data_IF_856524438652
#
_entry.id   IF_856524438652
#
_cell.length_a   1.000
_cell.length_b   1.000
_cell.length_c   1.000
_cell.angle_alpha   90.00
_cell.angle_beta   90.00
_cell.angle_gamma   90.00
#
_symmetry.space_group_name_H-M   'P 1'
#
loop_
_entity.id
_entity.type
_entity.pdbx_description
1 polymer ?
#
# COMPACT_ATOMS: atom_id res chain seq x y z
N UNK A 1 26.39 33.91 45.63
CA UNK A 1 26.12 33.56 43.98
C UNK A 1 25.22 32.79 44.05
N UNK A 2 23.80 32.95 44.10
CA UNK A 2 22.59 32.29 44.09
C UNK A 2 22.35 32.42 42.18
N UNK A 3 21.97 31.30 41.47
CA UNK A 3 21.52 31.07 39.91
C UNK A 3 20.22 30.88 40.33
N UNK A 4 18.87 31.27 39.37
CA UNK A 4 17.83 31.63 39.53
C UNK A 4 17.43 30.54 38.81
N UNK A 5 16.69 29.24 39.14
CA UNK A 5 15.37 28.44 39.03
C UNK A 5 14.27 29.10 38.18
N UNK A 6 14.02 29.67 36.66
CA UNK A 6 13.34 30.19 36.23
C UNK A 6 12.22 28.58 35.75
N UNK A 7 10.74 28.97 36.37
CA UNK A 7 9.91 28.44 36.41
C UNK A 7 9.01 27.75 34.93
N UNK A 8 8.90 27.10 33.85
CA UNK A 8 8.46 27.28 32.99
C UNK A 8 7.14 26.66 32.76
N UNK A 9 6.23 27.03 32.24
CA UNK A 9 4.84 26.88 32.46
C UNK A 9 4.25 25.82 31.61
N UNK A 10 3.38 24.44 31.78
CA UNK A 10 3.06 23.91 30.47
C UNK A 10 2.53 24.22 29.25
N UNK A 11 3.54 24.53 28.34
CA UNK A 11 2.14 24.16 26.49
C UNK A 11 1.13 23.98 26.58
N UNK A 12 0.18 24.60 26.09
CA UNK A 12 -0.81 24.61 25.43
C UNK A 12 -1.01 23.75 24.30
N UNK A 13 -1.87 23.17 24.53
CA UNK A 13 -2.28 22.03 23.67
C UNK A 13 -2.75 22.32 22.25
N UNK A 14 -2.18 21.68 20.83
CA UNK A 14 -2.14 22.16 19.62
C UNK A 14 -3.82 21.86 19.19
N UNK A 15 -4.06 23.54 18.67
CA UNK A 15 -5.58 23.31 17.84
C UNK A 15 -5.83 22.16 16.91
N UNK A 16 -6.74 21.34 17.25
CA UNK A 16 -7.45 20.72 16.63
C UNK A 16 -7.92 21.16 15.08
N UNK A 17 -7.49 21.40 14.33
CA UNK A 17 -7.98 22.42 12.86
C UNK A 17 -7.10 21.66 12.05
N UNK A 18 -6.65 21.18 11.24
CA UNK A 18 -6.29 21.26 9.72
C UNK A 18 -6.35 20.05 8.70
N UNK A 19 -6.82 20.13 8.23
CA UNK A 19 -7.08 19.96 6.75
C UNK A 19 -6.50 18.16 6.51
N UNK A 20 -7.09 17.50 6.23
CA UNK A 20 -6.51 16.37 5.79
C UNK A 20 -5.74 16.10 4.51
N UNK A 21 -5.14 17.07 4.17
CA UNK A 21 -4.03 17.13 3.51
C UNK A 21 -2.63 16.17 3.33
N UNK A 22 -2.86 15.15 3.00
CA UNK A 22 -2.04 13.99 3.33
C UNK A 22 -0.43 14.34 2.33
N UNK A 23 0.81 15.01 2.84
CA UNK A 23 1.77 14.99 1.95
C UNK A 23 2.21 13.51 2.18
N UNK A 24 2.60 13.33 1.00
CA UNK A 24 3.07 12.08 0.38
C UNK A 24 4.39 12.65 -0.40
N UNK A 25 5.32 12.37 0.77
CA UNK A 25 6.93 12.27 0.24
C UNK A 25 7.86 11.22 -0.70
N UNK A 26 7.31 11.59 -2.18
CA UNK A 26 8.32 10.87 -3.05
C UNK A 26 9.59 11.62 -3.15
N UNK A 27 10.67 11.16 -2.91
CA UNK A 27 11.81 11.44 -3.06
C UNK A 27 12.33 11.76 -4.17
N UNK A 28 12.04 12.85 -5.26
CA UNK A 28 12.94 12.71 -6.58
C UNK A 28 12.87 14.31 -6.80
N UNK A 29 14.22 14.36 -6.85
CA UNK A 29 15.26 15.37 -7.24
C UNK A 29 14.42 16.64 -8.28
N UNK A 30 13.34 17.37 -7.33
CA UNK A 30 12.54 18.44 -8.64
C UNK A 30 11.81 19.35 -7.53
N UNK A 31 11.93 20.61 -7.63
CA UNK A 31 11.00 21.34 -6.69
C UNK A 31 9.75 21.48 -6.93
N UNK A 32 8.62 20.55 -7.41
CA UNK A 32 6.85 20.51 -7.84
C UNK A 32 6.65 19.54 -6.21
N UNK A 33 6.37 19.99 -5.54
CA UNK A 33 5.23 20.02 -4.39
C UNK A 33 3.59 19.67 -5.20
N UNK A 34 3.29 18.02 -5.82
CA UNK A 34 2.20 17.87 -5.99
C UNK A 34 1.44 18.02 -5.13
N UNK A 35 0.64 18.81 -4.76
CA UNK A 35 -0.70 19.38 -4.05
C UNK A 35 -1.74 18.46 -4.84
N UNK A 36 -1.87 17.27 -3.65
CA UNK A 36 -3.15 16.73 -4.69
C UNK A 36 -4.17 16.34 -3.62
N UNK A 37 -5.83 16.99 -3.45
CA UNK A 37 -6.58 17.09 -3.14
C UNK A 37 -7.40 15.53 -2.78
N UNK A 38 -7.50 14.90 -1.77
CA UNK A 38 -7.75 13.97 -0.75
C UNK A 38 -8.85 13.35 -2.25
N UNK A 39 -9.95 13.96 -2.43
CA UNK A 39 -11.33 13.35 -3.09
C UNK A 39 -10.06 13.41 -5.30
N UNK A 40 -9.57 13.96 -5.15
CA UNK A 40 -8.58 14.29 -6.41
C UNK A 40 -7.82 12.65 -6.13
N UNK A 41 -7.25 12.23 -5.61
CA UNK A 41 -6.35 11.18 -4.90
C UNK A 41 -7.12 9.86 -4.96
N UNK A 42 -8.10 9.96 -4.51
CA UNK A 42 -9.46 8.85 -4.22
C UNK A 42 -10.13 8.32 -6.43
N UNK A 43 -10.39 9.37 -6.86
CA UNK A 43 -10.55 9.49 -8.21
C UNK A 43 -9.77 8.99 -8.89
N UNK A 44 -8.74 9.60 -8.78
CA UNK A 44 -7.06 8.82 -9.33
C UNK A 44 -7.41 6.95 -9.17
N UNK A 45 -7.12 6.83 -7.84
CA UNK A 45 -6.81 5.29 -7.19
C UNK A 45 -8.02 4.58 -8.42
N UNK A 46 -9.26 5.10 -8.01
CA UNK A 46 -10.54 4.15 -9.10
C UNK A 46 -10.06 4.09 -10.41
N UNK A 47 -9.55 4.97 -11.11
CA UNK A 47 -9.49 5.06 -12.82
C UNK A 47 -8.70 3.83 -12.58
N UNK A 48 -7.63 4.08 -11.84
CA UNK A 48 -6.54 3.37 -12.24
C UNK A 48 -6.37 2.04 -11.91
N UNK A 49 -7.35 1.85 -10.79
CA UNK A 49 -7.88 0.03 -10.21
C UNK A 49 -8.86 -0.09 -11.26
N UNK A 50 -9.32 0.38 -12.20
CA UNK A 50 -10.58 -0.07 -13.14
C UNK A 50 -9.67 -0.44 -14.52
N UNK A 51 -8.60 0.40 -14.54
CA UNK A 51 -7.78 0.12 -15.82
C UNK A 51 -7.18 -0.99 -15.62
N UNK A 52 -6.67 -1.47 -14.71
CA UNK A 52 -5.94 -2.54 -14.20
C UNK A 52 -6.70 -3.90 -14.68
N UNK A 53 -7.96 -3.21 -14.10
CA UNK A 53 -8.97 -4.77 -14.07
C UNK A 53 -9.31 -4.90 -15.37
N UNK A 54 -9.46 -4.12 -16.54
CA UNK A 54 -9.78 -4.05 -17.84
C UNK A 54 -8.31 -4.59 -18.46
N UNK A 55 -7.27 -4.14 -18.21
CA UNK A 55 -5.37 -4.88 -18.88
C UNK A 55 -5.40 -6.25 -17.87
N UNK A 56 -5.80 -6.51 -16.62
CA UNK A 56 -6.21 -7.93 -16.40
C UNK A 56 -6.69 -8.61 -17.59
N UNK A 57 -7.86 -8.35 -17.66
CA UNK A 57 -8.88 -9.14 -17.90
C UNK A 57 -8.65 -9.39 -19.45
N UNK A 58 -8.20 -8.43 -20.70
CA UNK A 58 -7.46 -8.41 -21.65
C UNK A 58 -6.62 -9.59 -21.88
N UNK A 59 -5.47 -9.29 -21.09
CA UNK A 59 -4.18 -10.03 -20.88
C UNK A 59 -4.69 -11.53 -20.69
N UNK A 60 -5.80 -12.29 -19.52
CA UNK A 60 -6.19 -13.54 -19.22
C UNK A 60 -6.95 -13.75 -20.32
N UNK A 61 -7.88 -13.18 -21.33
CA UNK A 61 -8.34 -13.77 -22.53
C UNK A 61 -7.20 -14.04 -23.84
N UNK A 62 -6.71 -13.15 -23.55
CA UNK A 62 -5.34 -13.62 -24.71
C UNK A 62 -4.22 -14.70 -24.73
N UNK A 63 -4.36 -15.10 -22.95
CA UNK A 63 -3.36 -16.41 -22.22
C UNK A 63 -4.06 -17.64 -23.13
N UNK A 64 -2.99 -18.48 -23.32
CA UNK A 64 -3.32 -19.74 -23.64
C UNK A 64 -3.89 -20.59 -22.18
N UNK A 65 -4.86 -21.65 -21.87
CA UNK A 65 -5.26 -22.20 -20.71
C UNK A 65 -4.55 -22.42 -20.32
N UNK A 66 -3.36 -23.14 -20.32
CA UNK A 66 -2.36 -23.56 -19.25
C UNK A 66 -1.64 -22.59 -18.41
N UNK A 67 -1.26 -21.12 -19.63
CA UNK A 67 -1.03 -20.02 -18.97
C UNK A 67 -1.92 -19.47 -18.16
N UNK A 68 -3.33 -19.43 -18.25
CA UNK A 68 -4.46 -18.64 -17.69
C UNK A 68 -4.57 -19.10 -16.30
N UNK A 69 -3.91 -20.51 -16.14
CA UNK A 69 -4.14 -21.61 -14.70
C UNK A 69 -3.17 -20.96 -13.90
N UNK A 70 -1.78 -21.21 -14.74
CA UNK A 70 -0.47 -20.82 -13.54
C UNK A 70 -1.09 -19.10 -13.19
N UNK A 71 -1.01 -18.03 -14.22
CA UNK A 71 -1.13 -16.72 -13.72
C UNK A 71 -2.17 -16.46 -12.72
N UNK A 72 -3.26 -17.11 -12.68
CA UNK A 72 -4.63 -17.20 -11.54
C UNK A 72 -4.07 -17.94 -10.13
N UNK A 73 -3.07 -19.36 -10.05
CA UNK A 73 -2.23 -19.74 -8.99
C UNK A 73 -1.07 -18.76 -8.40
N UNK A 74 -0.37 -17.66 -9.04
CA UNK A 74 0.68 -17.73 -8.83
C UNK A 74 0.28 -16.50 -7.32
N UNK A 75 -0.78 -15.44 -7.21
CA UNK A 75 -1.12 -15.13 -6.50
C UNK A 75 -1.49 -15.62 -5.18
N UNK A 76 -1.58 -16.80 -5.21
CA UNK A 76 -1.61 -17.70 -3.87
C UNK A 76 -0.52 -18.27 -3.31
N UNK A 77 0.65 -18.68 -4.06
CA UNK A 77 2.03 -18.76 -4.04
C UNK A 77 2.61 -17.72 -3.36
N UNK A 78 2.49 -16.60 -3.81
CA UNK A 78 3.10 -15.78 -2.64
C UNK A 78 2.01 -15.08 -1.65
N UNK A 79 0.98 -15.42 -1.22
CA UNK A 79 0.19 -15.36 -0.53
C UNK A 79 0.24 -15.96 0.84
N UNK A 80 0.95 -17.51 0.57
CA UNK A 80 1.12 -18.29 1.64
C UNK A 80 2.60 -18.75 1.47
N UNK A 81 3.38 -18.70 2.71
CA UNK A 81 5.01 -18.86 3.35
C UNK A 81 4.79 -20.02 3.77
N UNK A 82 4.83 -21.31 3.11
CA UNK A 82 4.75 -22.83 3.83
C UNK A 82 6.17 -23.82 3.38
N UNK A 83 6.57 -24.49 4.38
CA UNK A 83 8.12 -25.12 4.28
C UNK A 83 8.04 -26.08 2.83
N UNK A 84 6.72 -26.63 2.36
CA UNK A 84 6.33 -27.02 1.40
C UNK A 84 6.71 -26.19 -0.18
N UNK A 85 6.39 -24.81 -0.02
CA UNK A 85 6.56 -24.53 -0.84
C UNK A 85 8.16 -23.80 -1.36
N UNK A 86 8.53 -23.75 -2.79
CA UNK A 86 9.84 -22.87 -3.12
C UNK A 86 9.76 -21.06 -2.45
N UNK A 87 11.03 -20.78 -1.91
CA UNK A 87 11.20 -19.56 -1.64
C UNK A 87 10.44 -19.53 -0.28
N UNK A 88 10.17 -20.46 0.59
CA UNK A 88 10.16 -20.42 1.98
C UNK A 88 11.45 -20.10 2.98
N UNK A 89 11.55 -19.61 3.80
CA UNK A 89 13.01 -18.75 4.16
C UNK A 89 12.61 -18.93 5.99
N UNK A 90 11.45 -18.67 6.39
CA UNK A 90 11.23 -18.82 8.07
C UNK A 90 9.56 -18.08 7.88
N UNK A 91 9.12 -18.86 9.33
CA UNK A 91 7.48 -18.62 9.28
C UNK A 91 7.26 -17.27 9.93
N UNK A 92 8.65 -16.15 10.25
CA UNK A 92 8.39 -14.54 10.36
C UNK A 92 8.49 -14.18 9.10
N UNK A 93 8.71 -14.50 7.81
CA UNK A 93 8.94 -13.95 6.70
C UNK A 93 7.71 -13.04 5.98
N UNK A 94 7.68 -11.76 5.76
CA UNK A 94 6.36 -10.87 5.54
C UNK A 94 6.26 -12.31 4.02
N UNK A 95 4.40 -12.27 4.21
CA UNK A 95 3.75 -13.36 3.22
C UNK A 95 2.59 -12.44 3.04
N UNK A 96 1.63 -12.09 1.83
CA UNK A 96 0.82 -11.82 1.18
C UNK A 96 1.11 -11.09 0.38
N UNK A 97 -0.30 -10.48 -0.49
CA UNK A 97 -0.62 -9.64 -1.32
C UNK A 97 -2.22 -8.82 -0.75
N UNK A 98 -1.50 -7.67 -0.98
CA UNK A 98 -2.63 -6.39 -0.84
C UNK A 98 -4.06 -6.70 -1.65
N UNK A 99 -4.91 -6.98 -0.82
CA UNK A 99 -6.17 -6.79 -1.60
C UNK A 99 -6.26 -8.25 -2.52
N UNK A 100 -5.98 -9.18 -1.78
CA UNK A 100 -5.65 -11.10 -2.16
C UNK A 100 -6.31 -11.33 -0.87
N UNK A 101 -7.40 -11.95 -1.36
CA UNK A 101 -7.87 -13.26 -0.27
C UNK A 101 -8.22 -14.43 -1.06
N UNK A 102 -7.64 -15.53 -0.53
CA UNK A 102 -7.58 -16.76 -1.46
C UNK A 102 -9.18 -17.45 -1.02
N UNK A 103 -9.73 -17.99 -2.00
CA UNK A 103 -11.42 -18.76 -2.05
C UNK A 103 -11.51 -19.29 -0.77
N UNK A 104 -12.36 -19.59 0.17
CA UNK A 104 -12.51 -20.44 1.31
C UNK A 104 -12.30 -21.18 1.19
N UNK A 105 -12.24 -22.37 0.15
CA UNK A 105 -12.04 -23.74 -0.28
C UNK A 105 -10.44 -24.13 0.19
N UNK A 106 -10.11 -24.40 1.45
CA UNK A 106 -9.43 -25.69 2.04
C UNK A 106 -10.03 -26.23 2.94
#
# INVERSE_FOLDING_TARGET
>A
MPRSRQSTLPGKPPRRGDSGVVHADFGTTGNQRIEIDALQLRAVRRRFMALNKDRLQRVQEGLERRQRQFIQLLPLLFHINHPMLPGYLSSKSPCGISDYAPGKRC
#
